data_IF_530633958570
#
_entry.id   IF_530633958570
#
_cell.length_a   1.000
_cell.length_b   1.000
_cell.length_c   1.000
_cell.angle_alpha   90.00
_cell.angle_beta   90.00
_cell.angle_gamma   90.00
#
_symmetry.space_group_name_H-M   'P 1'
#
loop_
_entity.id
_entity.type
_entity.pdbx_description
1 polymer ?
#
# COMPACT_ATOMS: atom_id res chain seq x y z
N UNK A 1 -6.71 10.69 1.41
CA UNK A 1 -5.48 9.62 1.48
C UNK A 1 -5.77 8.48 2.04
N UNK A 2 -5.26 7.33 1.14
CA UNK A 2 -5.49 6.13 1.21
C UNK A 2 -4.00 5.70 2.13
N UNK A 3 -3.80 6.13 3.29
CA UNK A 3 -2.84 5.44 4.20
C UNK A 3 -3.24 4.36 4.73
N UNK A 4 -4.86 5.04 5.44
CA UNK A 4 -5.35 4.26 6.48
C UNK A 4 -5.83 3.07 5.74
N UNK A 5 -6.10 2.99 4.46
CA UNK A 5 -6.25 1.83 3.92
C UNK A 5 -5.68 0.57 3.85
N UNK A 6 -4.44 1.43 3.33
CA UNK A 6 -2.93 0.51 2.97
C UNK A 6 -2.59 0.38 4.22
N UNK A 7 -2.36 1.06 5.11
CA UNK A 7 -1.74 0.46 6.85
C UNK A 7 -2.84 -0.65 7.12
N UNK A 8 -3.74 -0.64 7.14
CA UNK A 8 -4.79 -1.50 7.16
C UNK A 8 -4.18 -2.62 6.66
N UNK A 9 -4.62 -2.88 5.52
CA UNK A 9 -4.20 -4.17 4.74
C UNK A 9 -2.57 -4.64 4.87
N UNK A 10 -1.56 -3.86 4.86
CA UNK A 10 -0.38 -3.93 5.64
C UNK A 10 0.05 -4.87 6.52
N UNK A 11 -0.90 -3.87 7.57
CA UNK A 11 -0.93 -4.46 9.41
C UNK A 11 -1.50 -6.05 9.48
N UNK A 12 -2.63 -6.26 8.74
CA UNK A 12 -3.29 -7.65 8.23
C UNK A 12 -2.49 -8.66 7.90
N UNK A 13 -1.55 -8.36 6.91
CA UNK A 13 -0.93 -9.18 6.01
C UNK A 13 0.37 -9.19 7.03
N UNK A 14 1.61 -8.53 7.82
CA UNK A 14 2.49 -8.36 8.19
C UNK A 14 2.20 -9.05 9.88
N UNK A 15 1.09 -8.94 10.39
CA UNK A 15 0.68 -8.09 11.92
C UNK A 15 1.64 -7.38 12.85
N UNK A 16 1.97 -6.76 11.70
CA UNK A 16 2.49 -5.25 12.48
C UNK A 16 1.32 -4.53 12.86
N UNK A 17 1.57 -3.36 14.04
CA UNK A 17 0.47 -2.62 14.67
C UNK A 17 0.55 -1.42 13.43
N UNK A 18 -0.84 -1.40 12.73
CA UNK A 18 -0.89 0.35 12.20
C UNK A 18 -0.58 1.25 12.50
N UNK A 19 -0.25 1.63 13.87
CA UNK A 19 0.47 2.55 14.65
C UNK A 19 2.20 2.35 14.54
N UNK A 20 2.85 1.52 13.61
CA UNK A 20 3.68 1.29 13.36
C UNK A 20 4.24 1.52 11.96
N UNK A 21 3.43 1.80 11.38
CA UNK A 21 3.36 2.05 10.00
C UNK A 21 3.46 3.55 9.83
N UNK A 22 4.55 3.75 8.93
CA UNK A 22 4.71 5.08 9.13
C UNK A 22 4.53 5.58 7.27
N UNK A 23 4.11 6.77 7.05
CA UNK A 23 4.18 6.95 5.72
C UNK A 23 5.67 6.99 4.76
N UNK A 24 7.00 7.13 5.50
CA UNK A 24 7.96 6.69 5.15
C UNK A 24 8.41 5.57 5.46
N UNK A 25 7.96 4.64 5.94
CA UNK A 25 8.39 3.12 6.07
C UNK A 25 8.46 2.81 4.88
N UNK A 26 9.56 1.29 4.74
CA UNK A 26 9.46 0.69 3.59
C UNK A 26 8.49 -0.81 3.62
N UNK A 27 7.84 -0.56 2.31
CA UNK A 27 6.91 -1.91 2.27
C UNK A 27 8.02 -3.36 2.88
N UNK A 28 9.30 -3.17 1.97
CA UNK A 28 10.58 -4.61 2.28
C UNK A 28 11.06 -3.91 4.10
N UNK A 29 10.65 -3.07 4.75
CA UNK A 29 11.10 -2.65 5.74
C UNK A 29 9.97 -4.02 6.90
N UNK A 30 8.67 -3.62 6.34
CA UNK A 30 7.58 -4.20 6.71
C UNK A 30 7.44 -5.53 6.87
N UNK A 31 8.33 -6.25 6.24
CA UNK A 31 8.13 -7.89 5.24
C UNK A 31 7.41 -8.20 4.71
N UNK A 32 6.79 -6.49 3.45
CA UNK A 32 6.17 -6.76 2.48
C UNK A 32 6.81 -7.33 1.30
N UNK A 33 6.93 -8.25 0.85
CA UNK A 33 7.79 -8.70 -0.46
C UNK A 33 7.30 -8.06 -2.07
N UNK A 34 7.25 -8.16 -3.17
CA UNK A 34 7.01 -8.28 -4.38
C UNK A 34 5.84 -8.55 -4.86
N UNK A 35 4.93 -10.03 -4.17
CA UNK A 35 3.65 -10.79 -4.44
C UNK A 35 2.99 -9.95 -3.13
N UNK A 36 3.52 -9.75 -1.70
CA UNK A 36 2.24 -9.44 -1.08
C UNK A 36 1.92 -8.16 -1.48
N UNK A 37 2.98 -7.16 -2.19
CA UNK A 37 2.54 -5.98 -3.23
C UNK A 37 1.32 -6.15 -4.26
N UNK A 38 1.53 -7.34 -5.01
CA UNK A 38 0.57 -7.05 -5.76
C UNK A 38 -0.64 -7.63 -5.52
N UNK A 39 -0.73 -8.62 -4.07
CA UNK A 39 -2.20 -8.82 -3.58
C UNK A 39 -2.49 -7.87 -2.66
N UNK A 40 -1.92 -7.04 -2.08
CA UNK A 40 -2.42 -5.74 -1.76
C UNK A 40 -3.10 -4.90 -2.58
N UNK A 41 -2.17 -4.69 -3.81
CA UNK A 41 -2.93 -4.21 -4.98
C UNK A 41 -4.16 -4.00 -5.03
N UNK A 42 -4.50 -5.68 -5.28
CA UNK A 42 -5.79 -6.56 -5.75
C UNK A 42 -6.93 -5.87 -4.91
N UNK A 43 -6.55 -6.13 -3.23
CA UNK A 43 -7.48 -5.89 -2.58
C UNK A 43 -7.89 -4.13 -2.13
N UNK A 44 -6.71 -3.66 -3.04
CA UNK A 44 -7.05 -1.79 -2.21
C UNK A 44 -7.53 -1.63 -3.89
N UNK A 45 -7.47 -1.78 -5.01
CA UNK A 45 -8.45 -1.88 -6.21
C UNK A 45 -10.08 -2.19 -6.21
N UNK A 46 -10.22 -3.61 -5.02
CA UNK A 46 -11.56 -3.60 -4.85
C UNK A 46 -11.96 -3.04 -4.18
N UNK A 47 -11.24 -2.67 -3.00
CA UNK A 47 -11.74 -1.53 -1.80
C UNK A 47 -12.37 -0.72 -2.59
N UNK A 48 -11.56 0.24 -3.47
CA UNK A 48 -11.77 1.64 -3.99
C UNK A 48 -12.28 1.72 -5.18
N UNK A 49 -12.43 0.55 -5.74
CA UNK A 49 -12.65 1.16 -7.31
C UNK A 49 -12.15 1.45 -8.36
N UNK A 50 -10.49 1.49 -8.01
CA UNK A 50 -9.85 2.17 -8.77
C UNK A 50 -8.50 0.87 -9.58
N UNK A 51 -8.15 1.05 -10.85
CA UNK A 51 -6.67 0.26 -10.92
C UNK A 51 -5.87 0.23 -11.16
N UNK A 52 -4.75 0.11 -10.38
CA UNK A 52 -3.70 0.23 -9.63
C UNK A 52 -2.37 -0.72 -10.24
N UNK A 53 -2.64 0.21 -11.94
CA UNK A 53 -1.03 -0.64 -12.55
C UNK A 53 0.25 0.17 -11.82
N UNK A 54 0.83 -0.79 -10.95
CA UNK A 54 2.30 0.20 -10.48
C UNK A 54 3.64 0.02 -12.29
N UNK A 55 3.46 1.18 -12.95
CA UNK A 55 4.40 1.28 -13.72
C UNK A 55 5.70 1.16 -12.80
N UNK A 56 6.16 1.82 -11.98
CA UNK A 56 7.40 2.05 -11.39
C UNK A 56 7.38 1.27 -9.86
N UNK A 57 8.49 0.96 -9.83
CA UNK A 57 8.37 0.50 -7.93
C UNK A 57 7.94 1.22 -7.15
N UNK A 58 6.75 0.80 -5.90
CA UNK A 58 6.59 1.76 -4.99
C UNK A 58 7.44 1.15 -3.68
N UNK A 59 8.53 2.04 -3.42
CA UNK A 59 9.26 1.32 -2.05
C UNK A 59 8.06 1.68 -0.91
N UNK A 60 7.66 3.06 -0.92
CA UNK A 60 7.07 3.67 0.73
C UNK A 60 5.47 3.71 0.73
N UNK A 61 5.28 3.27 1.34
CA UNK A 61 3.41 3.60 1.53
C UNK A 61 3.05 5.11 1.21
N UNK A 62 3.68 6.34 1.49
CA UNK A 62 3.56 7.89 1.11
C UNK A 62 3.81 7.82 -0.26
N UNK A 63 4.26 6.73 -1.08
CA UNK A 63 4.48 6.46 -2.68
C UNK A 63 3.00 5.73 -3.41
N UNK A 64 3.06 5.19 -2.60
CA UNK A 64 1.70 4.31 -2.81
C UNK A 64 0.25 4.77 -2.84
N UNK A 65 0.46 5.57 -1.80
CA UNK A 65 -0.75 6.58 -1.20
C UNK A 65 -1.03 7.17 -2.71
N UNK A 66 0.31 8.26 -2.98
CA UNK A 66 0.54 9.95 -3.94
C UNK A 66 -0.30 8.82 -5.25
N UNK A 67 0.86 7.75 -5.50
CA UNK A 67 0.22 6.95 -6.72
C UNK A 67 -1.65 6.95 -6.82
N UNK A 68 -2.04 6.52 -5.97
CA UNK A 68 -3.73 6.34 -5.67
C UNK A 68 -4.25 7.42 -6.21
N UNK A 69 -3.95 8.85 -5.72
CA UNK A 69 -4.12 10.00 -5.02
C UNK A 69 -3.98 10.59 -6.86
N UNK A 70 -3.09 10.33 -7.45
CA UNK A 70 -2.72 10.41 -8.28
C UNK A 70 -3.80 10.02 -9.83
N UNK A 71 -4.03 8.93 -9.91
CA UNK A 71 -5.22 7.73 -10.44
C UNK A 71 -6.64 8.12 -10.73
N UNK A 72 -7.40 8.86 -8.84
CA UNK A 72 -8.40 9.25 -9.06
C UNK A 72 -8.77 10.79 -9.14
N UNK A 73 -7.90 11.49 -9.63
CA UNK A 73 -7.61 12.94 -10.10
C UNK A 73 -8.18 13.75 -11.58
#
# INVERSE_FOLDING_TARGET
MYFDAIAKIVSERTGCDVSEIKPESKFAELGIDSLDTVELLMNLEDEIGIEIELDRKVETIDDLDKFIQSKQG
#
